data_IF_979612741613
#
_entry.id   IF_979612741613
#
_cell.length_a   1.000
_cell.length_b   1.000
_cell.length_c   1.000
_cell.angle_alpha   90.00
_cell.angle_beta   90.00
_cell.angle_gamma   90.00
#
_symmetry.space_group_name_H-M   'P 1'
#
loop_
_entity.id
_entity.type
_entity.pdbx_description
1 polymer ?
#
# COMPACT_ATOMS: atom_id res chain seq x y z
N UNK A 1 -1.16 0.66 -3.45
CA UNK A 1 0.53 0.04 -3.11
C UNK A 1 1.39 -0.80 -3.86
N UNK A 2 2.54 -0.63 -4.24
CA UNK A 2 3.09 -1.52 -5.04
C UNK A 2 3.85 -2.51 -4.34
N UNK A 3 4.12 -3.73 -4.51
CA UNK A 3 4.49 -4.76 -3.71
C UNK A 3 5.91 -4.66 -3.42
N UNK A 4 6.61 -4.98 -2.46
CA UNK A 4 7.85 -5.13 -2.43
C UNK A 4 8.72 -3.59 -2.07
N UNK A 5 8.12 -2.54 -1.89
CA UNK A 5 8.94 -1.20 -1.62
C UNK A 5 9.83 -1.37 -0.32
N UNK A 6 11.00 -0.59 -0.87
CA UNK A 6 12.01 -0.24 0.53
C UNK A 6 11.42 0.52 1.83
N UNK A 7 11.73 0.10 2.97
CA UNK A 7 10.66 0.78 4.24
C UNK A 7 9.87 0.19 4.44
N UNK A 8 9.00 -0.57 4.02
CA UNK A 8 7.21 -0.59 4.27
C UNK A 8 7.41 -2.69 4.58
N UNK A 9 7.73 -2.88 5.68
CA UNK A 9 7.99 -3.76 6.51
C UNK A 9 6.77 -4.50 7.30
N UNK A 10 5.73 -3.97 7.01
CA UNK A 10 4.39 -4.24 7.73
C UNK A 10 3.46 -3.86 6.58
N UNK A 11 2.52 -4.97 7.13
CA UNK A 11 1.12 -4.65 6.32
C UNK A 11 0.12 -3.63 6.74
N UNK A 12 0.48 -2.92 7.85
CA UNK A 12 -0.24 -1.79 8.47
C UNK A 12 0.07 -0.41 7.84
N UNK A 13 1.68 -0.56 7.79
CA UNK A 13 2.69 0.32 7.31
C UNK A 13 2.17 0.72 5.68
N UNK A 14 1.88 -0.38 4.80
CA UNK A 14 1.57 -0.46 3.59
C UNK A 14 0.29 0.15 2.92
N UNK A 15 -0.97 -0.32 4.10
CA UNK A 15 -2.20 0.36 4.33
C UNK A 15 -2.50 1.95 4.75
N UNK A 16 -1.49 1.74 5.69
CA UNK A 16 -1.07 3.91 6.21
C UNK A 16 -0.88 4.61 5.43
N UNK A 17 0.58 4.17 4.12
CA UNK A 17 0.73 4.90 2.90
C UNK A 17 0.47 4.61 2.15
N UNK A 18 -0.88 3.92 2.05
CA UNK A 18 -1.53 3.59 0.79
C UNK A 18 -2.82 4.76 0.98
N UNK A 19 -3.69 5.33 2.67
CA UNK A 19 -4.50 6.04 2.92
C UNK A 19 -3.74 7.23 2.83
N UNK A 20 -2.30 7.87 3.35
CA UNK A 20 -1.77 8.67 2.92
C UNK A 20 -2.06 9.14 1.44
N UNK A 21 -1.51 8.13 0.36
CA UNK A 21 -1.23 8.58 -0.63
C UNK A 21 -2.68 9.02 -0.97
N UNK A 22 -3.65 8.19 -1.18
CA UNK A 22 -5.09 8.48 -1.05
C UNK A 22 -5.67 9.96 -0.67
N UNK A 23 -4.90 10.65 -0.11
CA UNK A 23 -5.83 11.70 1.09
C UNK A 23 -6.48 11.04 1.85
N UNK A 24 -6.61 10.15 2.51
CA UNK A 24 -7.63 9.33 3.39
C UNK A 24 -7.16 9.55 5.27
N UNK A 25 -8.29 9.98 5.58
CA UNK A 25 -8.04 10.29 7.28
C UNK A 25 -7.75 8.99 7.75
N UNK A 26 -7.00 8.61 8.66
CA UNK A 26 -7.08 7.32 9.55
C UNK A 26 -8.34 6.54 9.88
N UNK A 27 -9.33 7.16 10.64
CA UNK A 27 -10.65 7.34 10.78
C UNK A 27 -11.62 6.39 10.08
N UNK A 28 -11.34 7.39 8.68
CA UNK A 28 -12.18 7.03 7.64
C UNK A 28 -12.77 5.52 7.28
N UNK A 29 -13.75 5.39 6.79
CA UNK A 29 -14.43 3.93 6.31
C UNK A 29 -13.82 4.16 4.37
N UNK A 30 -13.27 2.68 4.42
CA UNK A 30 -12.69 2.46 3.19
C UNK A 30 -12.82 1.09 2.86
N UNK A 31 -13.25 1.18 1.25
CA UNK A 31 -12.74 -0.10 0.53
C UNK A 31 -10.96 -0.29 0.27
N UNK A 32 -11.02 -2.01 0.60
CA UNK A 32 -9.68 -2.01 0.15
C UNK A 32 -9.23 -3.33 -0.26
N UNK A 33 -8.63 -2.94 -1.41
CA UNK A 33 -8.37 -3.72 -2.56
C UNK A 33 -6.92 -4.36 -2.42
N UNK A 34 -6.26 -5.26 -3.09
CA UNK A 34 -5.08 -6.02 -3.27
C UNK A 34 -4.78 -6.77 -4.82
N UNK A 35 -3.74 -6.26 -4.86
CA UNK A 35 -2.98 -7.07 -6.40
C UNK A 35 -1.92 -7.34 -6.33
N UNK A 36 -0.84 -8.45 -7.04
CA UNK A 36 0.28 -8.80 -7.15
C UNK A 36 0.77 -8.26 -8.24
N UNK A 37 1.86 -7.91 -8.58
CA UNK A 37 2.86 -7.83 -9.97
C UNK A 37 3.78 -8.82 -10.11
N UNK A 38 4.12 -9.35 -11.69
CA UNK A 38 5.54 -9.89 -11.48
C UNK A 38 6.61 -8.80 -12.21
N UNK A 39 8.05 -8.66 -11.41
CA UNK A 39 8.48 -7.61 -11.95
C UNK A 39 9.59 -8.30 -13.17
N UNK A 40 10.02 -7.60 -14.08
CA UNK A 40 10.87 -7.85 -14.85
C UNK A 40 12.04 -7.20 -14.89
N UNK A 41 13.66 -8.02 -14.66
CA UNK A 41 14.72 -6.97 -14.99
C UNK A 41 15.46 -7.96 -16.07
N UNK A 42 16.24 -6.87 -16.87
CA UNK A 42 16.96 -6.97 -17.86
C UNK A 42 18.49 -8.24 -17.33
#
# INVERSE_FOLDING_TARGET
LLPNLDGVDTVEKQVEIARQKAGISPDEKVDLFRFTVTRYRE
#
